data_IF_981899378510
#
_entry.id   IF_981899378510
#
_cell.length_a   1.000
_cell.length_b   1.000
_cell.length_c   1.000
_cell.angle_alpha   90.00
_cell.angle_beta   90.00
_cell.angle_gamma   90.00
#
_symmetry.space_group_name_H-M   'P 1'
#
loop_
_entity.id
_entity.type
_entity.pdbx_description
1 polymer ?
#
# COMPACT_ATOMS: atom_id res chain seq x y z
N UNK A 1 2.14 -34.69 -51.84
CA UNK A 1 1.17 -33.45 -51.75
C UNK A 1 0.32 -34.32 -50.44
N UNK A 2 0.28 -35.23 -50.16
CA UNK A 2 -0.04 -35.53 -48.80
C UNK A 2 1.01 -35.44 -47.73
N UNK A 3 2.29 -35.91 -47.98
CA UNK A 3 3.24 -35.75 -47.04
C UNK A 3 3.12 -33.51 -46.24
N UNK A 4 3.38 -33.02 -47.58
CA UNK A 4 3.56 -31.48 -47.22
C UNK A 4 1.53 -31.11 -46.06
N UNK A 5 1.03 -31.78 -46.47
CA UNK A 5 -0.57 -31.69 -46.11
C UNK A 5 0.00 -31.51 -44.59
N UNK A 6 0.40 -32.91 -44.08
CA UNK A 6 0.77 -33.70 -42.51
C UNK A 6 0.96 -32.26 -41.97
N UNK A 7 2.52 -31.57 -42.42
CA UNK A 7 3.56 -30.99 -41.99
C UNK A 7 2.58 -29.24 -41.41
N UNK A 8 1.65 -28.89 -42.78
CA UNK A 8 1.26 -27.77 -42.26
C UNK A 8 0.34 -28.20 -41.75
N UNK A 9 -0.72 -29.19 -41.36
CA UNK A 9 -1.45 -29.11 -40.33
C UNK A 9 -0.90 -28.91 -38.87
N UNK A 10 0.47 -30.26 -38.85
CA UNK A 10 0.94 -29.99 -37.67
C UNK A 10 1.82 -28.69 -36.97
N UNK A 11 1.80 -27.83 -38.12
CA UNK A 11 2.44 -26.75 -37.99
C UNK A 11 1.39 -25.36 -37.33
N UNK A 12 -0.29 -25.71 -38.12
CA UNK A 12 -1.04 -24.84 -37.50
C UNK A 12 -1.58 -25.06 -35.98
N UNK A 13 -1.72 -26.40 -35.67
CA UNK A 13 -1.71 -26.45 -33.95
C UNK A 13 -0.86 -25.90 -33.07
N UNK A 14 0.83 -25.54 -33.49
CA UNK A 14 1.70 -24.97 -32.68
C UNK A 14 1.71 -23.93 -32.39
N UNK A 15 0.59 -22.95 -33.21
CA UNK A 15 0.58 -22.05 -33.29
C UNK A 15 -0.94 -21.27 -32.24
N UNK A 16 -1.88 -22.49 -31.93
CA UNK A 16 -2.75 -22.56 -31.22
C UNK A 16 -2.39 -22.58 -30.03
N UNK A 17 -1.01 -22.91 -29.22
CA UNK A 17 -0.87 -22.87 -27.91
C UNK A 17 -0.52 -21.48 -27.08
N UNK A 18 -1.36 -20.23 -27.28
CA UNK A 18 -0.99 -19.12 -27.27
C UNK A 18 -2.05 -19.59 -25.47
N UNK A 19 -1.19 -19.87 -24.73
CA UNK A 19 -2.18 -19.93 -23.33
C UNK A 19 -2.89 -18.54 -23.00
N UNK A 20 -3.93 -18.95 -22.64
CA UNK A 20 -5.24 -17.85 -22.06
C UNK A 20 -4.18 -16.95 -20.49
N UNK A 21 -3.52 -15.81 -21.20
CA UNK A 21 -3.35 -15.26 -20.19
C UNK A 21 -4.22 -14.76 -18.75
N UNK A 22 -4.19 -15.97 -17.56
CA UNK A 22 -5.11 -15.66 -16.18
C UNK A 22 -5.04 -14.47 -15.78
N UNK A 23 -5.85 -13.50 -15.79
CA UNK A 23 -5.58 -12.46 -14.95
C UNK A 23 -5.20 -13.06 -13.34
N UNK A 24 -4.17 -12.32 -12.38
CA UNK A 24 -3.79 -12.81 -11.61
C UNK A 24 -4.22 -12.82 -10.70
N UNK A 25 -5.36 -12.06 -10.66
CA UNK A 25 -6.68 -12.05 -9.29
C UNK A 25 -5.82 -10.47 -8.84
N UNK A 26 -6.86 -9.88 -7.63
CA UNK A 26 -6.13 -9.13 -6.89
C UNK A 26 -6.90 -8.79 -6.00
N UNK A 27 -6.95 -8.19 -4.97
CA UNK A 27 -8.06 -6.77 -4.07
C UNK A 27 -8.64 -5.86 -4.54
N UNK A 28 -9.44 -5.25 -4.41
CA UNK A 28 -9.87 -3.93 -4.88
C UNK A 28 -8.87 -2.60 -4.83
N UNK A 29 -8.12 -2.96 -3.82
CA UNK A 29 -6.75 -1.78 -3.30
C UNK A 29 -5.94 -2.15 -4.01
N UNK A 30 -5.15 -3.82 -4.32
CA UNK A 30 -4.01 -4.29 -4.57
C UNK A 30 -3.24 -2.60 -4.37
N UNK A 31 -3.13 -2.13 -5.77
CA UNK A 31 -2.25 -1.10 -6.15
C UNK A 31 -2.21 0.07 -5.31
N UNK A 32 -2.58 -0.09 -3.63
CA UNK A 32 -2.74 1.22 -2.56
C UNK A 32 -2.24 0.25 -1.29
N UNK A 33 -2.09 -1.22 -1.66
CA UNK A 33 -1.69 -2.33 -0.39
C UNK A 33 -0.57 -2.53 -0.09
N UNK A 34 0.12 -2.68 0.97
CA UNK A 34 1.11 -2.75 1.04
C UNK A 34 2.30 -2.19 2.66
N UNK A 35 3.10 -2.39 2.62
CA UNK A 35 4.00 -2.46 3.56
C UNK A 35 4.89 -1.07 3.55
N UNK A 36 5.02 -0.05 4.18
CA UNK A 36 6.18 1.53 4.17
C UNK A 36 6.33 1.93 5.18
N UNK A 37 7.79 2.55 4.80
CA UNK A 37 8.47 2.59 5.31
C UNK A 37 8.68 4.80 5.57
N UNK A 38 8.00 5.40 6.52
CA UNK A 38 7.90 6.54 6.66
C UNK A 38 8.31 7.26 7.50
N UNK A 39 8.76 9.01 6.69
CA UNK A 39 9.37 9.98 8.20
C UNK A 39 8.35 10.98 8.02
N UNK A 40 8.64 11.88 9.45
CA UNK A 40 8.13 13.05 9.79
C UNK A 40 8.79 13.63 8.56
N UNK A 41 8.35 15.04 7.67
CA UNK A 41 8.51 15.78 6.57
C UNK A 41 9.77 15.22 5.31
N UNK A 42 9.82 13.65 5.62
CA UNK A 42 11.10 13.26 5.08
C UNK A 42 12.25 13.09 5.45
N UNK A 43 12.78 13.15 6.90
CA UNK A 43 13.83 13.72 7.30
C UNK A 43 13.70 12.79 8.80
N UNK A 44 15.19 11.87 9.16
CA UNK A 44 15.22 11.67 10.75
C UNK A 44 14.71 10.25 10.70
N UNK A 45 13.67 9.45 11.71
CA UNK A 45 13.94 8.16 11.81
C UNK A 45 12.46 7.71 10.80
N UNK A 46 12.48 6.39 10.63
CA UNK A 46 11.98 5.75 9.71
C UNK A 46 10.94 4.87 10.39
N UNK A 47 9.76 5.14 10.56
CA UNK A 47 8.42 4.41 10.89
C UNK A 47 7.67 3.34 10.35
N UNK A 48 7.67 1.93 10.08
CA UNK A 48 6.79 1.48 10.03
C UNK A 48 5.09 1.36 9.61
N UNK A 49 4.61 1.54 8.76
CA UNK A 49 3.14 1.54 8.40
C UNK A 49 2.49 0.52 7.69
N UNK A 50 1.30 0.34 7.30
CA UNK A 50 0.60 -0.57 6.00
C UNK A 50 -0.79 -0.18 6.01
N UNK A 51 -0.88 -0.90 4.95
CA UNK A 51 -2.59 -0.15 4.17
C UNK A 51 -2.43 -1.32 3.37
N UNK A 52 -4.37 -2.35 4.03
CA UNK A 52 -4.35 -3.81 3.34
C UNK A 52 -5.96 -3.17 3.04
N UNK A 53 -6.40 -4.62 2.34
CA UNK A 53 -8.10 -4.21 1.78
C UNK A 53 -8.83 -4.56 3.38
N UNK A 54 -10.04 -4.55 3.11
CA UNK A 54 -10.96 -4.42 3.84
C UNK A 54 -11.47 -6.17 3.50
N UNK A 55 -12.15 -6.75 4.77
CA UNK A 55 -12.42 -7.98 5.08
C UNK A 55 -13.62 -8.25 3.38
N UNK A 56 -14.40 -7.43 3.33
CA UNK A 56 -15.38 -7.25 2.14
C UNK A 56 -14.49 -6.68 1.11
N UNK A 57 -13.42 -6.78 0.70
CA UNK A 57 -12.84 -6.09 -0.43
C UNK A 57 -13.44 -4.88 -1.10
N UNK A 58 -13.46 -3.94 -0.08
CA UNK A 58 -13.84 -2.63 -0.72
C UNK A 58 -12.70 -1.74 -1.95
N UNK A 59 -13.35 -1.49 -2.47
CA UNK A 59 -12.60 -0.51 -3.90
C UNK A 59 -12.99 0.94 -3.01
N UNK A 60 -13.92 1.16 -1.89
CA UNK A 60 -13.64 2.92 -1.80
C UNK A 60 -12.90 3.06 -0.25
N UNK A 61 -12.68 1.64 0.40
CA UNK A 61 -12.14 1.70 2.10
C UNK A 61 -11.15 0.21 1.67
N UNK A 62 -10.26 1.12 2.39
CA UNK A 62 -8.93 0.00 3.14
C UNK A 62 -8.76 0.75 4.71
N UNK A 63 -7.92 -0.22 5.07
CA UNK A 63 -7.33 0.04 6.17
C UNK A 63 -6.33 0.65 6.37
N UNK A 64 -5.58 1.35 7.15
CA UNK A 64 -4.69 1.72 7.34
C UNK A 64 -3.90 1.68 8.90
N UNK A 65 -2.83 1.47 9.26
CA UNK A 65 -2.51 0.75 10.63
C UNK A 65 -0.84 1.60 10.36
N UNK A 66 -1.18 2.45 11.91
CA UNK A 66 -0.13 3.66 12.54
C UNK A 66 0.83 2.94 13.90
N UNK A 67 0.21 2.04 13.21
CA UNK A 67 1.32 1.30 15.20
C UNK A 67 2.44 1.40 15.38
N UNK A 68 3.36 1.23 14.58
CA UNK A 68 4.67 1.57 15.05
C UNK A 68 4.98 2.97 14.51
N UNK A 69 3.77 3.62 13.73
CA UNK A 69 4.63 5.03 14.43
C UNK A 69 3.92 5.91 15.54
N UNK A 70 2.59 5.77 16.22
CA UNK A 70 2.00 6.43 17.06
C UNK A 70 2.24 5.26 18.60
N UNK A 71 2.60 4.27 18.65
CA UNK A 71 2.81 3.71 19.79
C UNK A 71 4.27 3.22 19.98
N UNK A 72 4.94 2.93 21.37
CA UNK A 72 6.03 2.45 21.38
C UNK A 72 5.95 1.34 21.79
N UNK A 73 4.19 0.30 22.58
CA UNK A 73 3.97 -0.42 22.99
C UNK A 73 3.49 -1.39 21.96
N UNK A 74 4.26 -2.85 22.49
CA UNK A 74 4.09 -3.82 21.96
C UNK A 74 2.70 -5.04 21.78
N UNK A 75 1.66 -3.95 22.59
CA UNK A 75 0.46 -4.28 23.06
C UNK A 75 -0.60 -3.76 22.82
N UNK A 76 -0.36 -2.02 22.46
CA UNK A 76 -0.88 -1.28 21.96
C UNK A 76 -0.66 -1.31 20.00
N UNK A 77 -2.11 -0.96 19.51
CA UNK A 77 -2.64 -1.01 18.19
C UNK A 77 -3.09 0.41 17.85
N UNK A 78 -3.07 0.70 16.38
CA UNK A 78 -3.35 2.22 16.64
C UNK A 78 -3.82 1.97 15.01
N UNK A 79 -4.90 1.68 14.34
CA UNK A 79 -5.34 1.37 12.87
C UNK A 79 -6.86 1.50 12.52
N UNK A 80 -7.01 1.73 11.97
CA UNK A 80 -8.71 2.40 10.68
C UNK A 80 -8.72 2.26 9.61
N UNK A 81 -10.02 2.42 9.23
CA UNK A 81 -10.56 2.22 7.66
C UNK A 81 -10.39 3.75 7.54
N UNK A 82 -9.44 4.03 6.33
CA UNK A 82 -9.72 5.29 5.65
C UNK A 82 -10.22 5.24 4.10
N UNK A 83 -10.64 6.06 3.81
CA UNK A 83 -11.66 6.26 2.14
C UNK A 83 -10.43 6.42 1.50
N UNK A 84 -10.95 5.74 0.29
CA UNK A 84 -9.96 5.65 -1.06
C UNK A 84 -10.52 5.36 -2.24
N UNK A 85 -9.91 6.73 -2.92
CA UNK A 85 -10.07 6.56 -4.45
C UNK A 85 -8.98 5.64 -5.35
N UNK A 86 -9.09 4.65 -6.03
CA UNK A 86 -8.47 4.04 -6.42
C UNK A 86 -8.04 4.63 -8.01
N UNK A 87 -8.29 5.15 -8.37
CA UNK A 87 -8.00 6.07 -9.87
C UNK A 87 -7.14 6.84 -9.51
N UNK A 88 -7.56 7.84 -8.56
CA UNK A 88 -6.55 9.24 -8.28
C UNK A 88 -5.42 8.07 -7.11
N UNK A 89 -5.59 7.22 -6.19
CA UNK A 89 -4.38 6.74 -5.83
C UNK A 89 -4.54 7.53 -4.47
N UNK A 90 -5.49 7.98 -4.12
CA UNK A 90 -5.69 8.88 -2.47
C UNK A 90 -6.18 8.10 -1.32
N UNK A 91 -5.91 8.68 -0.41
CA UNK A 91 -6.35 7.94 0.82
C UNK A 91 -6.95 9.66 1.91
N UNK A 92 -7.93 8.94 2.28
CA UNK A 92 -8.15 10.01 3.51
C UNK A 92 -9.22 9.90 4.57
N UNK A 93 -9.66 10.58 5.79
CA UNK A 93 -10.43 10.26 6.52
C UNK A 93 -10.78 10.90 7.64
N UNK A 94 -11.76 11.38 8.28
CA UNK A 94 -11.48 12.74 9.48
C UNK A 94 -12.50 11.97 10.57
N UNK A 95 -11.99 11.62 12.15
CA UNK A 95 -12.04 11.58 13.12
C UNK A 95 -12.77 10.07 13.26
N UNK A 96 -11.84 9.18 12.47
CA UNK A 96 -11.83 7.81 11.98
C UNK A 96 -11.09 7.28 13.95
N UNK A 97 -11.91 5.78 14.09
CA UNK A 97 -12.17 5.47 15.35
C UNK A 97 -10.68 4.62 15.20
N UNK A 98 -10.11 4.65 16.70
CA UNK A 98 -9.28 3.90 16.36
C UNK A 98 -9.86 2.28 16.43
N UNK A 99 -9.64 1.36 15.94
CA UNK A 99 -10.24 0.01 15.85
C UNK A 99 -9.06 -0.96 16.48
N UNK A 100 -7.63 -0.29 17.25
CA UNK A 100 -6.84 -0.86 17.94
C UNK A 100 -7.22 -1.07 19.37
N UNK A 101 -6.16 -1.20 19.96
CA UNK A 101 -6.08 -0.98 21.62
C UNK A 101 -5.28 0.34 22.43
N UNK A 102 -5.33 0.74 21.36
CA UNK A 102 -4.48 1.74 22.31
C UNK A 102 -5.38 2.76 23.08
N UNK A 103 -4.97 2.97 24.52
CA UNK A 103 -5.80 3.69 25.50
C UNK A 103 -6.04 5.22 25.32
N UNK A 104 -7.50 5.22 25.66
CA UNK A 104 -7.98 6.27 25.90
C UNK A 104 -9.15 6.54 24.52
N UNK A 105 -9.09 5.69 23.59
CA UNK A 105 -10.41 5.67 22.74
C UNK A 105 -9.91 6.68 21.56
N UNK A 106 -8.78 6.89 21.17
CA UNK A 106 -8.33 7.91 20.25
C UNK A 106 -9.08 7.54 18.93
N UNK A 107 -9.17 8.75 18.24
CA UNK A 107 -9.04 8.84 16.81
C UNK A 107 -8.33 9.90 15.96
N UNK A 108 -8.32 9.54 14.61
CA UNK A 108 -7.07 10.17 13.78
C UNK A 108 -7.79 10.84 12.61
N UNK A 109 -7.22 11.63 12.05
CA UNK A 109 -7.75 12.14 10.60
C UNK A 109 -6.49 12.13 9.82
N UNK A 110 -6.78 11.59 8.50
CA UNK A 110 -5.90 11.73 7.70
C UNK A 110 -6.37 12.66 6.05
N UNK A 111 -5.56 13.32 6.26
CA UNK A 111 -5.78 14.64 4.52
C UNK A 111 -4.10 13.91 3.88
N UNK A 112 -4.61 14.30 2.58
CA UNK A 112 -3.50 14.46 1.50
C UNK A 112 -2.71 13.15 1.63
N UNK A 113 -3.37 12.04 1.77
CA UNK A 113 -3.03 10.72 1.06
C UNK A 113 -2.76 10.57 -0.42
N UNK A 114 -1.61 10.62 -0.54
CA UNK A 114 -0.99 10.15 -1.86
C UNK A 114 -0.42 8.90 -2.50
N UNK A 115 -0.60 8.05 -3.23
CA UNK A 115 0.75 7.03 -3.45
C UNK A 115 0.63 7.47 -4.95
N UNK A 116 1.80 7.33 -5.43
CA UNK A 116 2.39 7.51 -6.62
C UNK A 116 3.27 6.07 -6.95
N UNK A 117 2.92 5.78 -7.66
CA UNK A 117 3.75 4.55 -8.23
C UNK A 117 5.24 4.65 -9.06
N UNK A 118 6.30 4.11 -9.04
CA UNK A 118 7.44 4.29 -9.17
C UNK A 118 7.59 5.68 -8.40
N UNK A 119 7.11 6.47 -7.64
CA UNK A 119 7.47 7.55 -7.75
C UNK A 119 8.86 8.45 -7.24
N UNK A 120 9.69 7.05 -6.13
CA UNK A 120 10.62 7.40 -5.64
C UNK A 120 11.44 5.92 -5.65
N UNK A 121 12.66 5.52 -4.64
CA UNK A 121 13.87 4.46 -5.05
C UNK A 121 14.14 4.28 -3.43
N UNK A 122 14.10 2.75 -3.44
CA UNK A 122 14.82 2.86 -2.04
C UNK A 122 16.20 3.33 -1.28
N UNK A 123 16.30 3.56 -0.38
CA UNK A 123 17.32 4.42 -0.16
C UNK A 123 19.12 4.00 -0.14
N UNK A 124 18.79 2.86 0.16
CA UNK A 124 20.23 1.98 -0.23
C UNK A 124 20.20 1.13 -1.66
N UNK A 125 19.34 0.47 -1.84
CA UNK A 125 19.29 -0.30 -3.05
C UNK A 125 19.31 0.34 -4.30
N UNK A 126 18.26 1.70 -4.53
CA UNK A 126 17.96 2.59 -5.29
C UNK A 126 17.03 1.73 -6.34
N UNK A 127 16.17 0.41 -6.29
CA UNK A 127 15.34 0.14 -7.23
C UNK A 127 13.99 1.38 -6.62
N UNK A 128 13.80 1.28 -8.05
CA UNK A 128 12.66 2.27 -8.06
C UNK A 128 10.96 1.44 -7.32
N UNK A 129 10.45 2.14 -6.20
CA UNK A 129 9.71 1.80 -5.72
C UNK A 129 8.67 3.15 -5.82
N UNK A 130 7.05 3.01 -4.97
CA UNK A 130 6.15 3.69 -4.51
C UNK A 130 6.43 4.05 -3.95
N UNK A 131 6.04 5.57 -4.19
CA UNK A 131 5.87 6.66 -2.75
C UNK A 131 4.86 6.77 -2.43
N UNK A 132 4.77 7.38 -1.04
CA UNK A 132 3.50 7.56 -0.25
C UNK A 132 3.60 8.67 0.44
N UNK A 133 2.69 9.57 0.83
CA UNK A 133 2.16 10.97 1.74
C UNK A 133 1.44 10.41 2.49
N UNK A 134 1.20 10.94 3.52
CA UNK A 134 0.11 11.44 4.15
C UNK A 134 0.21 12.59 5.27
N UNK A 135 -1.00 13.46 5.78
CA UNK A 135 -1.21 13.99 6.67
C UNK A 135 -1.99 13.47 7.69
N UNK A 136 -1.12 13.68 9.15
CA UNK A 136 -2.01 12.56 9.75
C UNK A 136 -2.38 13.62 11.16
N UNK A 137 -3.15 13.63 11.77
CA UNK A 137 -3.55 14.33 12.95
C UNK A 137 -4.30 13.57 14.36
N UNK A 138 -3.65 13.42 15.25
CA UNK A 138 -4.54 12.38 15.91
C UNK A 138 -5.08 13.37 17.32
N UNK A 139 -6.27 12.49 18.24
CA UNK A 139 -7.15 13.19 18.91
C UNK A 139 -6.28 13.42 20.05
N UNK A 140 -5.39 12.82 20.61
CA UNK A 140 -4.72 12.93 22.06
C UNK A 140 -3.23 13.49 22.23
N UNK A 141 -3.20 14.34 20.64
CA UNK A 141 -1.79 15.37 20.38
C UNK A 141 -2.87 16.31 18.92
N UNK A 142 -3.83 16.91 19.70
CA UNK A 142 -4.78 17.82 18.77
C UNK A 142 -4.01 19.20 18.25
N UNK A 143 -3.98 19.73 17.17
CA UNK A 143 -3.01 20.70 16.63
C UNK A 143 -1.53 20.41 15.90
N UNK A 144 -1.61 19.14 16.46
CA UNK A 144 -0.46 18.60 15.54
C UNK A 144 -0.26 17.80 14.17
N UNK A 145 0.18 18.11 13.01
CA UNK A 145 -0.21 17.54 11.75
C UNK A 145 1.35 16.60 11.61
N UNK A 146 1.15 15.60 11.18
CA UNK A 146 2.19 15.03 11.28
C UNK A 146 2.58 14.79 9.46
N UNK A 147 2.95 15.78 8.89
CA UNK A 147 3.36 15.13 7.82
C UNK A 147 4.10 13.89 7.18
N UNK A 148 3.88 12.72 7.11
CA UNK A 148 4.78 11.41 6.88
C UNK A 148 4.61 11.28 5.17
N UNK A 149 6.29 11.17 4.83
CA UNK A 149 6.27 10.91 3.29
C UNK A 149 7.07 9.31 3.34
N UNK A 150 7.11 8.87 2.72
CA UNK A 150 8.15 7.47 2.97
C UNK A 150 7.76 6.64 1.35
N UNK A 151 8.30 5.10 1.40
CA UNK A 151 8.36 4.67 -0.10
C UNK A 151 7.82 3.06 0.72
N UNK A 152 7.24 2.13 -0.73
CA UNK A 152 7.15 0.87 -0.34
C UNK A 152 7.98 -0.12 -0.22
N UNK A 153 7.93 -1.05 0.85
CA UNK A 153 8.97 -1.43 1.47
C UNK A 153 9.51 -2.48 0.12
N UNK A 154 10.59 -2.02 0.08
CA UNK A 154 11.27 -2.68 -1.34
C UNK A 154 11.58 -4.61 -0.81
N UNK A 155 11.85 -4.59 0.18
CA UNK A 155 12.39 -6.25 0.39
C UNK A 155 13.78 -6.74 0.20
N UNK A 156 14.40 -5.42 0.04
CA UNK A 156 16.23 -5.92 0.33
C UNK A 156 16.12 -5.48 1.45
N UNK A 157 16.95 -6.14 2.16
CA UNK A 157 17.18 -6.32 3.58
C UNK A 157 18.39 -4.91 3.87
N UNK A 158 19.00 -4.01 3.03
CA UNK A 158 19.49 -3.08 3.01
C UNK A 158 18.59 -1.69 3.46
N UNK A 159 17.64 -2.00 2.62
CA UNK A 159 16.40 -0.79 2.67
C UNK A 159 15.49 -1.05 3.28
N UNK A 160 15.43 -2.02 4.44
CA UNK A 160 14.67 -2.31 6.07
C UNK A 160 15.21 -1.45 6.78
N UNK A 161 14.45 -1.11 8.05
CA UNK A 161 14.67 0.14 9.28
C UNK A 161 13.76 -0.11 10.80
#
# INVERSE_FOLDING_TARGET
MKKYFYILTLFVLSISACKKEEPVGGTAVQDLSGEWWVQIDGTGAYYGISTYNTADNSSSQMWLNLTNFWSTSATQTVFGKVNVNVDNKTLTGQNIANAGTYPGGITFTVTNGKITPNGTTGPVSKAPTDAITLDVEFSDDPGTVYHLKGYHRTKFVDDDH
#
